data_IF_670017488141
#
_entry.id   IF_670017488141
#
_cell.length_a   1.000
_cell.length_b   1.000
_cell.length_c   1.000
_cell.angle_alpha   90.00
_cell.angle_beta   90.00
_cell.angle_gamma   90.00
#
_symmetry.space_group_name_H-M   'P 1'
#
loop_
_entity.id
_entity.type
_entity.pdbx_description
1 polymer ?
#
# COMPACT_ATOMS: atom_id res chain seq x y z
N UNK A 1 -44.39 -3.49 46.28
CA UNK A 1 -44.89 -3.10 44.99
C UNK A 1 -44.79 -1.73 44.61
N UNK A 2 -45.25 -1.22 45.08
CA UNK A 2 -45.23 0.51 44.80
C UNK A 2 -43.50 0.90 44.90
N UNK A 3 -42.60 0.63 45.66
CA UNK A 3 -41.27 0.96 46.05
C UNK A 3 -40.38 0.51 45.04
N UNK A 4 -40.85 -0.81 44.66
CA UNK A 4 -40.06 -0.93 43.32
C UNK A 4 -39.87 -1.11 41.92
N UNK A 5 -40.86 -0.50 42.17
CA UNK A 5 -41.53 0.32 40.47
C UNK A 5 -41.01 1.80 40.52
N UNK A 6 -40.59 2.57 41.65
CA UNK A 6 -39.98 4.00 41.41
C UNK A 6 -38.70 3.48 41.41
N UNK A 7 -38.29 2.73 42.33
CA UNK A 7 -36.78 2.54 41.89
C UNK A 7 -36.42 1.96 40.47
N UNK A 8 -37.05 1.40 39.87
CA UNK A 8 -37.03 1.03 38.39
C UNK A 8 -37.43 2.46 37.30
N UNK A 9 -38.07 2.98 37.33
CA UNK A 9 -38.34 4.68 36.87
C UNK A 9 -37.40 5.49 37.16
N UNK A 10 -36.99 5.12 38.23
CA UNK A 10 -35.54 5.87 38.57
C UNK A 10 -34.53 5.73 37.96
N UNK A 11 -34.59 4.21 37.86
CA UNK A 11 -33.15 3.70 37.09
C UNK A 11 -32.97 3.86 35.89
N UNK A 12 -34.42 3.72 35.27
CA UNK A 12 -34.57 3.74 33.57
C UNK A 12 -34.64 5.57 33.29
N UNK A 13 -34.96 6.47 34.14
CA UNK A 13 -34.98 7.83 33.97
C UNK A 13 -33.17 8.38 33.80
N UNK A 14 -32.40 7.58 34.78
CA UNK A 14 -30.89 8.05 35.22
C UNK A 14 -30.07 7.01 33.79
N UNK A 15 -31.11 6.14 33.02
CA UNK A 15 -29.59 5.82 32.29
C UNK A 15 -30.21 6.29 30.53
N UNK A 16 -31.50 6.69 30.81
CA UNK A 16 -31.99 7.48 29.36
C UNK A 16 -31.27 8.72 29.66
N UNK A 17 -31.06 9.57 30.29
CA UNK A 17 -30.41 10.95 30.60
C UNK A 17 -28.91 11.01 30.71
N UNK A 18 -28.43 9.57 30.87
CA UNK A 18 -26.93 9.47 30.69
C UNK A 18 -26.74 9.14 29.43
N UNK A 19 -27.56 8.34 28.75
CA UNK A 19 -27.49 7.90 27.10
C UNK A 19 -27.51 9.95 26.01
N UNK A 20 -28.47 10.19 26.63
CA UNK A 20 -28.77 11.22 26.07
C UNK A 20 -27.94 12.40 26.17
N UNK A 21 -27.07 12.74 27.14
CA UNK A 21 -25.71 13.26 28.02
C UNK A 21 -24.46 13.43 26.99
N UNK A 22 -24.64 11.62 26.80
CA UNK A 22 -23.73 10.63 26.17
C UNK A 22 -23.77 10.92 23.62
N UNK A 23 -24.98 10.94 24.30
CA UNK A 23 -25.25 11.35 23.01
C UNK A 23 -25.17 12.91 21.92
N UNK A 24 -25.58 13.53 23.61
CA UNK A 24 -25.04 15.61 23.30
C UNK A 24 -23.51 15.65 23.35
N UNK A 25 -22.93 15.30 24.00
CA UNK A 25 -21.40 15.00 23.65
C UNK A 25 -20.90 14.73 22.64
N UNK A 26 -21.30 13.51 21.80
CA UNK A 26 -20.88 12.97 20.70
C UNK A 26 -21.26 13.95 19.98
N UNK A 27 -22.17 14.31 19.21
CA UNK A 27 -22.75 16.03 18.38
C UNK A 27 -21.86 16.64 18.79
N UNK A 28 -21.72 17.33 19.80
CA UNK A 28 -20.70 18.18 20.09
C UNK A 28 -19.67 18.05 19.82
N UNK A 29 -18.98 16.65 19.82
CA UNK A 29 -17.58 16.52 19.66
C UNK A 29 -17.50 16.24 18.21
N UNK A 30 -18.49 16.01 17.20
CA UNK A 30 -18.62 15.89 15.55
C UNK A 30 -18.75 17.25 15.18
N UNK A 31 -19.69 18.07 15.91
CA UNK A 31 -19.58 19.68 14.89
C UNK A 31 -18.30 20.29 15.53
N UNK A 32 -17.54 20.02 16.46
CA UNK A 32 -16.26 19.87 16.74
C UNK A 32 -15.11 19.95 15.73
N UNK A 33 -15.01 18.51 15.46
CA UNK A 33 -14.62 17.90 14.53
C UNK A 33 -15.17 18.75 12.71
N UNK A 34 -16.04 18.67 12.69
CA UNK A 34 -16.54 19.06 11.56
C UNK A 34 -15.68 20.79 11.55
N UNK A 35 -15.88 21.45 12.39
CA UNK A 35 -15.16 22.78 12.54
C UNK A 35 -13.72 23.16 12.05
N UNK A 36 -13.20 21.64 12.89
CA UNK A 36 -11.86 21.14 12.36
C UNK A 36 -11.55 20.59 10.83
N UNK A 37 -12.54 20.02 10.46
CA UNK A 37 -12.13 19.86 8.66
C UNK A 37 -12.39 20.98 7.97
N UNK A 38 -13.27 21.69 8.29
CA UNK A 38 -13.41 23.08 7.20
C UNK A 38 -13.05 23.98 7.55
N UNK A 39 -11.84 24.41 8.57
CA UNK A 39 -10.64 24.99 8.85
C UNK A 39 -9.34 24.25 8.28
N UNK A 40 -9.36 22.98 8.81
CA UNK A 40 -8.16 22.37 8.56
C UNK A 40 -7.91 22.33 6.85
N UNK A 41 -6.34 23.22 6.45
CA UNK A 41 -6.06 22.94 5.09
C UNK A 41 -5.83 21.74 4.45
N UNK A 42 -6.08 21.32 3.17
CA UNK A 42 -6.31 20.09 2.26
C UNK A 42 -4.74 19.21 3.02
N UNK A 43 -5.29 18.49 3.27
CA UNK A 43 -3.68 17.46 3.76
C UNK A 43 -2.61 17.35 2.92
N UNK A 44 -1.61 17.61 3.35
CA UNK A 44 -0.40 17.54 2.33
C UNK A 44 0.18 16.64 1.70
N UNK A 45 -0.62 15.15 2.08
CA UNK A 45 -0.63 13.68 2.12
C UNK A 45 -1.80 13.19 1.41
N UNK A 46 -2.36 13.54 0.27
CA UNK A 46 -3.47 13.25 -0.54
C UNK A 46 -3.29 11.50 -0.71
N UNK A 47 -4.04 10.48 -0.26
CA UNK A 47 -4.05 9.66 -1.24
C UNK A 47 -4.33 9.49 -2.61
N UNK A 48 -3.30 9.11 -3.28
CA UNK A 48 -3.71 8.71 -4.78
C UNK A 48 -4.72 9.19 -5.17
N UNK A 49 -5.75 9.04 -4.97
CA UNK A 49 -6.61 9.32 -5.92
C UNK A 49 -7.91 9.96 -5.24
N UNK A 50 -7.73 11.04 -4.01
CA UNK A 50 -8.56 12.70 -2.97
C UNK A 50 -7.71 13.66 -3.62
N UNK A 51 -6.86 13.64 -4.52
CA UNK A 51 -6.12 14.88 -4.32
C UNK A 51 -5.55 16.10 -4.93
N UNK A 52 -5.73 15.44 -6.53
CA UNK A 52 -5.55 15.90 -8.06
C UNK A 52 -7.17 15.99 -8.70
N UNK A 53 -7.52 17.25 -8.29
CA UNK A 53 -8.85 17.15 -9.57
C UNK A 53 -8.25 17.48 -10.78
N UNK A 54 -8.45 16.05 -11.54
CA UNK A 54 -8.08 16.70 -13.07
C UNK A 54 -8.78 17.53 -13.67
N UNK A 55 -7.54 18.62 -14.38
CA UNK A 55 -8.05 19.80 -15.25
C UNK A 55 -9.13 19.54 -16.10
N UNK A 56 -8.44 18.45 -17.01
CA UNK A 56 -9.83 17.67 -17.80
C UNK A 56 -10.43 16.44 -17.76
N UNK A 57 -11.27 16.35 -17.65
CA UNK A 57 -11.88 14.90 -17.13
C UNK A 57 -11.17 13.91 -18.33
N UNK A 58 -10.84 13.94 -19.57
CA UNK A 58 -10.11 13.23 -20.59
C UNK A 58 -8.73 12.49 -20.63
N UNK A 59 -8.19 14.21 -20.09
CA UNK A 59 -6.67 13.41 -20.51
C UNK A 59 -5.77 14.64 -19.16
N UNK A 60 -5.48 13.90 -18.83
CA UNK A 60 -4.06 14.63 -17.96
C UNK A 60 -2.79 14.24 -17.59
N UNK A 61 -1.76 15.08 -17.73
CA UNK A 61 -0.35 14.59 -17.61
C UNK A 61 -0.22 14.92 -16.88
N UNK A 62 1.02 14.13 -15.68
CA UNK A 62 2.03 14.69 -14.79
C UNK A 62 3.26 14.57 -14.97
N UNK A 63 4.26 15.20 -14.20
CA UNK A 63 5.38 14.39 -14.26
C UNK A 63 5.85 14.82 -12.84
N UNK A 64 6.28 13.30 -12.21
CA UNK A 64 6.66 13.52 -10.77
C UNK A 64 8.00 13.75 -10.49
N UNK A 65 8.95 14.28 -10.10
CA UNK A 65 10.10 14.32 -9.75
C UNK A 65 10.59 14.73 -8.35
N UNK A 66 11.34 13.89 -7.95
CA UNK A 66 12.16 13.60 -6.38
C UNK A 66 13.51 13.68 -6.89
N UNK A 67 14.25 14.93 -6.02
CA UNK A 67 15.49 14.83 -6.05
C UNK A 67 15.87 15.02 -4.23
N UNK A 68 17.55 14.16 -4.32
CA UNK A 68 17.97 14.16 -3.07
C UNK A 68 19.53 15.09 -3.10
N UNK A 69 19.93 15.40 -2.07
CA UNK A 69 21.32 15.55 -1.88
C UNK A 69 21.83 14.79 -0.91
N UNK A 70 22.11 13.45 -0.69
CA UNK A 70 22.56 12.06 0.16
C UNK A 70 23.83 12.24 0.49
N UNK A 71 24.31 12.38 1.95
CA UNK A 71 25.22 12.39 2.68
C UNK A 71 25.11 11.06 3.26
N UNK A 72 26.46 10.19 3.50
CA UNK A 72 26.52 8.71 3.62
C UNK A 72 27.93 8.39 4.02
N UNK A 73 27.46 7.50 5.61
CA UNK A 73 28.91 7.57 5.61
C UNK A 73 28.59 5.69 6.90
N UNK A 74 29.15 4.80 5.57
CA UNK A 74 28.93 3.76 6.23
C UNK A 74 29.87 3.32 7.51
N UNK A 75 29.90 2.38 7.72
CA UNK A 75 30.69 1.94 9.01
C UNK A 75 31.95 1.19 8.56
N UNK A 76 32.99 2.11 9.10
CA UNK A 76 34.72 1.59 8.19
C UNK A 76 34.69 2.32 6.72
N UNK A 77 34.17 3.00 6.51
CA UNK A 77 34.27 3.99 5.08
C UNK A 77 34.28 5.21 5.16
N UNK A 78 34.63 6.14 3.92
CA UNK A 78 34.57 7.44 4.33
C UNK A 78 32.93 7.87 3.56
N UNK A 79 32.97 8.79 4.17
CA UNK A 79 31.77 9.85 3.42
C UNK A 79 31.71 10.27 2.07
N UNK A 80 30.81 9.69 1.66
CA UNK A 80 30.16 10.23 0.44
C UNK A 80 28.90 11.41 0.49
N UNK A 81 29.01 12.18 -0.46
CA UNK A 81 28.15 13.23 -0.86
C UNK A 81 28.01 12.87 -2.52
N UNK A 82 26.57 13.21 -2.72
CA UNK A 82 26.33 13.16 -4.06
C UNK A 82 24.94 13.90 -4.37
N UNK A 83 24.37 14.11 -5.21
CA UNK A 83 23.06 14.65 -5.46
C UNK A 83 22.62 13.27 -6.43
N UNK A 84 21.31 12.69 -5.92
CA UNK A 84 20.36 11.89 -6.90
C UNK A 84 19.18 12.15 -7.29
N UNK A 85 18.74 11.69 -8.25
CA UNK A 85 17.45 11.86 -8.79
C UNK A 85 16.90 10.35 -8.18
N UNK A 86 15.84 10.70 -7.26
CA UNK A 86 15.18 9.14 -6.68
C UNK A 86 14.71 8.62 -7.95
N UNK A 87 13.60 9.97 -7.99
CA UNK A 87 11.89 9.34 -9.22
C UNK A 87 12.17 10.50 -9.59
N UNK A 88 11.58 9.92 -11.24
CA UNK A 88 11.16 10.65 -12.51
C UNK A 88 9.98 9.91 -13.10
N UNK A 89 8.72 10.05 -12.94
CA UNK A 89 8.06 9.81 -13.42
C UNK A 89 6.44 10.86 -14.39
N UNK A 90 6.57 10.04 -15.33
CA UNK A 90 5.64 10.39 -16.27
C UNK A 90 4.54 9.83 -16.20
N UNK A 91 3.20 10.50 -16.02
CA UNK A 91 1.95 9.65 -15.76
C UNK A 91 0.84 10.39 -17.09
N UNK A 92 -0.13 9.96 -17.76
CA UNK A 92 -0.65 9.97 -18.37
C UNK A 92 -2.41 9.23 -17.24
N UNK A 93 -3.43 10.25 -17.24
CA UNK A 93 -4.53 9.48 -17.15
C UNK A 93 -5.70 10.32 -17.69
N UNK A 94 -7.21 9.26 -17.82
CA UNK A 94 -8.43 10.33 -17.73
C UNK A 94 -9.57 9.50 -17.93
N UNK A 95 -10.69 10.10 -18.21
CA UNK A 95 -11.70 9.63 -18.68
C UNK A 95 -11.85 9.35 -20.22
N UNK A 96 -12.05 7.97 -21.25
CA UNK A 96 -12.60 8.26 -22.48
C UNK A 96 -13.93 8.50 -22.29
N UNK A 97 -14.64 7.92 -21.28
CA UNK A 97 -16.55 7.94 -21.57
C UNK A 97 -16.51 8.03 -20.23
N UNK A 98 -17.87 8.53 -19.60
CA UNK A 98 -18.05 8.46 -18.24
C UNK A 98 -17.59 6.87 -17.76
N UNK A 99 -17.93 6.03 -18.31
CA UNK A 99 -17.55 4.66 -18.04
C UNK A 99 -16.36 4.23 -18.13
N UNK A 100 -15.31 4.84 -19.02
CA UNK A 100 -14.29 4.01 -19.40
C UNK A 100 -12.96 5.08 -19.16
N UNK A 101 -12.05 4.65 -18.06
CA UNK A 101 -11.37 5.66 -17.83
C UNK A 101 -9.72 4.76 -17.98
N UNK A 102 -8.77 5.17 -18.34
CA UNK A 102 -7.46 4.72 -18.62
C UNK A 102 -6.14 5.26 -17.13
N UNK A 103 -5.23 4.57 -17.37
CA UNK A 103 -4.15 5.25 -16.72
C UNK A 103 -2.54 4.53 -17.28
N UNK A 104 -1.88 4.97 -17.46
CA UNK A 104 -0.34 5.50 -18.26
C UNK A 104 0.41 5.73 -17.18
N UNK A 105 1.71 5.43 -16.60
CA UNK A 105 2.29 5.30 -15.63
C UNK A 105 3.96 4.60 -16.15
N UNK A 106 5.05 5.69 -16.18
CA UNK A 106 6.21 5.39 -16.72
C UNK A 106 7.44 6.26 -16.03
N UNK A 107 8.67 5.37 -15.35
CA UNK A 107 9.64 5.89 -14.84
C UNK A 107 10.59 6.28 -15.87
N UNK A 108 11.41 7.67 -15.92
CA UNK A 108 12.18 7.83 -16.76
C UNK A 108 13.50 7.61 -16.60
N UNK A 109 13.96 7.13 -15.36
CA UNK A 109 14.87 7.03 -14.43
C UNK A 109 15.18 5.54 -14.13
N UNK A 110 14.19 4.87 -15.09
CA UNK A 110 14.76 3.19 -14.72
C UNK A 110 14.73 2.71 -16.41
N UNK A 111 15.18 1.15 -15.91
CA UNK A 111 15.97 0.59 -17.43
C UNK A 111 14.36 0.43 -18.39
N UNK A 112 14.38 0.79 -19.32
CA UNK A 112 13.56 0.59 -20.67
C UNK A 112 13.72 -0.50 -21.08
N UNK A 113 14.60 -1.76 -20.65
CA UNK A 113 14.92 -3.32 -21.40
C UNK A 113 13.39 -4.07 -20.95
N UNK A 114 13.03 -4.38 -22.09
CA UNK A 114 11.92 -5.31 -22.26
C UNK A 114 11.89 -6.49 -20.94
N UNK A 115 11.21 -6.79 -20.21
CA UNK A 115 10.88 -7.63 -19.11
C UNK A 115 10.40 -9.20 -20.28
N UNK A 116 10.99 -10.25 -19.91
CA UNK A 116 10.84 -11.33 -20.73
C UNK A 116 9.59 -11.80 -20.70
N UNK A 117 8.71 -11.40 -19.92
CA UNK A 117 6.90 -12.36 -19.69
C UNK A 117 6.10 -11.50 -20.25
N UNK A 118 6.05 -10.25 -19.72
CA UNK A 118 5.14 -9.37 -20.15
C UNK A 118 5.35 -8.72 -21.12
N UNK A 119 6.22 -8.40 -21.56
CA UNK A 119 7.30 -8.11 -23.12
C UNK A 119 7.00 -5.99 -23.11
N UNK A 120 6.46 -5.90 -21.71
CA UNK A 120 6.84 -4.33 -21.44
C UNK A 120 7.73 -4.08 -20.88
N UNK A 121 8.39 -2.54 -20.81
CA UNK A 121 9.48 -1.89 -20.36
C UNK A 121 9.53 -2.41 -18.63
N UNK A 122 10.60 -2.41 -18.16
CA UNK A 122 10.92 -2.40 -16.66
C UNK A 122 10.26 -0.74 -16.45
N UNK A 123 10.17 -0.14 -16.62
CA UNK A 123 10.13 0.67 -16.60
C UNK A 123 8.64 1.17 -16.82
N UNK A 124 7.71 0.37 -17.33
CA UNK A 124 6.28 0.59 -17.24
C UNK A 124 5.59 0.03 -16.09
N UNK A 125 5.18 0.75 -14.96
CA UNK A 125 4.71 0.57 -13.80
C UNK A 125 3.19 0.61 -14.22
N UNK A 126 2.58 1.23 -14.73
CA UNK A 126 0.32 0.77 -15.32
C UNK A 126 0.76 1.09 -16.40
N UNK A 127 -0.07 0.48 -16.96
CA UNK A 127 -1.20 0.41 -18.39
C UNK A 127 -2.06 0.08 -18.52
N UNK A 128 -3.40 0.54 -17.94
CA UNK A 128 -4.39 -0.40 -17.89
C UNK A 128 -5.44 0.51 -18.47
N UNK A 129 -7.15 0.24 -18.78
CA UNK A 129 -8.26 0.13 -18.78
C UNK A 129 -8.90 -0.27 -17.62
N UNK A 130 -9.81 0.78 -17.40
CA UNK A 130 -10.47 0.61 -16.23
C UNK A 130 -12.29 1.22 -17.17
N UNK A 131 -13.86 -0.08 -16.38
CA UNK A 131 -14.80 0.47 -17.01
C UNK A 131 -15.36 -0.13 -15.58
N UNK A 132 -16.31 1.08 -15.45
CA UNK A 132 -17.61 1.64 -14.60
C UNK A 132 -18.51 0.74 -14.67
N UNK A 133 -18.95 -0.51 -14.31
CA UNK A 133 -19.87 -1.17 -14.82
C UNK A 133 -21.11 -0.62 -13.97
N UNK A 134 -21.24 -0.49 -13.03
CA UNK A 134 -22.07 0.82 -12.23
C UNK A 134 -21.93 1.68 -11.51
N UNK A 135 -22.26 1.97 -10.34
CA UNK A 135 -22.21 3.05 -9.19
C UNK A 135 -21.17 2.33 -8.16
N UNK A 136 -21.08 1.15 -8.33
CA UNK A 136 -20.57 -0.08 -7.22
C UNK A 136 -19.61 -1.00 -7.84
N UNK A 137 -19.41 -1.51 -8.78
CA UNK A 137 -18.50 -2.14 -9.77
C UNK A 137 -17.58 -1.55 -10.77
N UNK A 138 -16.11 -1.92 -11.00
CA UNK A 138 -15.31 -1.75 -11.25
C UNK A 138 -14.94 -2.80 -12.07
N UNK A 139 -14.24 -2.43 -13.39
CA UNK A 139 -13.42 -4.13 -13.71
C UNK A 139 -12.04 -2.99 -14.52
N UNK A 140 -11.01 -3.84 -13.72
CA UNK A 140 -9.88 -2.82 -14.20
C UNK A 140 -8.86 -4.13 -15.10
N UNK A 141 -8.08 -4.04 -15.96
CA UNK A 141 -7.72 -5.19 -16.68
C UNK A 141 -6.30 -4.26 -17.27
N UNK A 142 -5.10 -4.84 -17.46
CA UNK A 142 -3.69 -4.71 -17.59
C UNK A 142 -2.74 -4.53 -16.58
N UNK A 143 -1.71 -3.81 -16.82
CA UNK A 143 -0.53 -3.86 -15.95
C UNK A 143 -1.21 -2.84 -14.90
N UNK A 144 -0.64 -3.37 -13.85
CA UNK A 144 -1.43 -2.60 -12.53
C UNK A 144 -0.59 -2.70 -11.48
N UNK A 145 -0.11 -1.78 -10.03
CA UNK A 145 0.04 -2.37 -9.37
C UNK A 145 -1.03 -3.42 -8.62
N UNK A 146 -0.46 -4.29 -7.73
CA UNK A 146 -1.01 -5.69 -7.01
C UNK A 146 -1.66 -5.11 -5.71
N UNK A 147 -2.89 -4.86 -4.93
CA UNK A 147 -3.82 -4.53 -4.51
C UNK A 147 -2.97 -5.24 -2.94
N UNK A 148 -2.68 -5.57 -2.43
CA UNK A 148 -1.87 -6.18 -1.11
C UNK A 148 -2.32 -5.47 -0.39
N UNK A 149 -3.07 -3.76 -0.43
CA UNK A 149 -2.88 -3.29 0.77
C UNK A 149 -2.03 -2.78 1.63
N UNK A 150 -2.15 -2.15 2.79
CA UNK A 150 -0.65 -0.87 3.16
C UNK A 150 -0.60 0.20 3.10
N UNK A 151 -0.50 1.40 3.85
CA UNK A 151 -0.13 2.64 3.33
C UNK A 151 0.68 2.91 2.50
N UNK A 152 1.91 2.46 2.76
CA UNK A 152 2.95 1.98 1.98
C UNK A 152 2.93 2.11 0.21
N UNK A 153 2.09 1.37 -0.06
CA UNK A 153 1.21 1.05 -1.42
C UNK A 153 -0.16 2.35 -1.79
N UNK A 154 -0.59 2.66 -0.88
CA UNK A 154 -1.46 3.30 -1.18
C UNK A 154 -1.19 5.01 -1.45
N UNK A 155 -0.17 5.25 -0.67
CA UNK A 155 0.35 6.47 -0.71
C UNK A 155 1.05 6.98 -1.68
N UNK A 156 0.50 8.59 -2.05
CA UNK A 156 1.52 8.75 -3.54
C UNK A 156 3.16 8.40 -3.47
N UNK A 157 4.16 8.09 -3.81
CA UNK A 157 5.37 8.16 -4.15
C UNK A 157 6.15 9.09 -3.53
N UNK A 158 5.39 10.50 -3.79
CA UNK A 158 6.44 11.51 -3.78
C UNK A 158 6.38 11.88 -1.83
N UNK A 159 5.35 11.38 -1.47
CA UNK A 159 4.93 11.08 -0.17
C UNK A 159 5.79 10.59 0.55
N UNK A 160 7.05 9.49 0.35
CA UNK A 160 7.10 8.62 0.85
C UNK A 160 8.99 8.68 0.60
N UNK A 161 9.29 8.72 1.74
CA UNK A 161 11.16 9.00 1.59
C UNK A 161 11.87 7.82 1.66
N UNK A 162 11.91 7.22 2.11
CA UNK A 162 11.80 5.57 1.98
C UNK A 162 10.97 4.75 2.17
N UNK A 163 11.05 3.27 1.60
CA UNK A 163 10.33 2.63 1.44
C UNK A 163 10.75 1.59 2.71
N UNK A 164 10.06 0.41 3.04
CA UNK A 164 10.41 -0.73 3.79
C UNK A 164 11.20 -1.62 2.61
N UNK A 165 12.59 -2.10 2.86
CA UNK A 165 13.33 -3.12 2.25
C UNK A 165 12.37 -4.14 1.62
N UNK A 166 11.94 -4.65 2.64
CA UNK A 166 10.14 -5.73 1.91
C UNK A 166 9.66 -5.04 0.66
N UNK A 167 9.29 -4.19 0.33
CA UNK A 167 8.63 -3.35 -0.43
C UNK A 167 9.55 -2.82 -1.51
N UNK A 168 10.19 -2.55 -1.51
CA UNK A 168 11.77 -1.91 -2.58
C UNK A 168 12.08 -3.03 -3.29
N UNK A 169 12.43 -4.34 -2.35
CA UNK A 169 12.16 -5.54 -3.32
C UNK A 169 11.45 -6.30 -3.82
N UNK A 170 10.47 -5.52 -3.60
CA UNK A 170 9.29 -6.47 -4.18
C UNK A 170 8.68 -5.97 -5.45
N UNK A 171 8.49 -6.95 -6.67
CA UNK A 171 8.11 -6.60 -8.00
C UNK A 171 6.81 -6.51 -8.01
N UNK A 172 5.54 -5.40 -7.71
CA UNK A 172 4.62 -5.81 -7.54
C UNK A 172 3.62 -5.31 -8.83
N UNK A 173 4.29 -4.54 -9.43
CA UNK A 173 3.62 -3.97 -11.21
C UNK A 173 3.04 -5.22 -12.03
N UNK A 174 2.09 -5.77 -12.31
CA UNK A 174 1.73 -7.00 -13.23
C UNK A 174 0.63 -6.95 -13.70
N UNK A 175 0.27 -7.53 -15.04
CA UNK A 175 -0.22 -7.95 -16.05
C UNK A 175 -1.42 -8.87 -15.21
N UNK A 176 -2.64 -8.28 -15.09
CA UNK A 176 -3.63 -8.69 -14.40
C UNK A 176 -4.85 -8.25 -14.73
N UNK A 177 -6.00 -8.49 -14.32
CA UNK A 177 -7.49 -7.83 -14.10
C UNK A 177 -8.01 -7.81 -12.44
N UNK A 178 -8.45 -6.54 -12.39
CA UNK A 178 -8.93 -6.67 -10.43
C UNK A 178 -10.06 -6.34 -10.72
N UNK A 179 -11.48 -6.52 -10.06
CA UNK A 179 -12.95 -6.07 -9.90
C UNK A 179 -12.82 -5.59 -8.95
N UNK A 180 -13.59 -4.72 -8.58
CA UNK A 180 -13.50 -3.05 -7.76
C UNK A 180 -15.18 -3.21 -7.18
N UNK A 181 -15.68 -3.66 -6.24
CA UNK A 181 -16.86 -3.45 -5.14
C UNK A 181 -17.18 -2.46 -4.11
N UNK A 182 -17.55 -1.53 -4.34
CA UNK A 182 -17.72 -0.36 -3.62
C UNK A 182 -19.14 -0.34 -3.09
N UNK A 183 -19.54 -0.57 -2.07
CA UNK A 183 -21.31 -0.61 -1.52
C UNK A 183 -21.46 0.57 -1.00
N UNK A 184 -20.35 1.89 -0.83
CA UNK A 184 -20.74 2.82 -0.18
C UNK A 184 -19.53 3.39 -0.82
N UNK A 185 -19.35 4.68 -0.15
CA UNK A 185 -17.87 5.43 0.01
C UNK A 185 -17.44 5.35 1.52
N UNK A 186 -17.50 4.27 2.07
CA UNK A 186 -17.10 4.08 3.76
C UNK A 186 -15.70 2.49 3.13
N UNK A 187 -16.23 1.79 1.96
CA UNK A 187 -16.22 0.05 2.22
C UNK A 187 -15.40 0.23 0.63
N UNK A 188 -14.75 -0.03 0.59
CA UNK A 188 -13.84 -0.88 -1.15
C UNK A 188 -13.11 -2.38 -0.84
N UNK A 189 -14.04 -2.93 -1.66
CA UNK A 189 -13.24 -4.62 -1.75
C UNK A 189 -12.89 -4.86 -3.10
N UNK A 190 -11.45 -5.22 -3.15
CA UNK A 190 -10.31 -5.65 -4.48
C UNK A 190 -10.62 -7.06 -4.34
N UNK A 191 -10.70 -7.72 -5.88
CA UNK A 191 -10.63 -8.94 -5.86
C UNK A 191 -9.59 -9.01 -7.20
N UNK A 192 -8.43 -9.49 -6.93
CA UNK A 192 -7.47 -9.13 -8.23
C UNK A 192 -7.00 -10.33 -8.52
N UNK A 193 -6.74 -10.76 -9.70
CA UNK A 193 -5.95 -11.85 -10.35
C UNK A 193 -4.63 -11.58 -11.20
N UNK A 194 -3.58 -11.45 -11.32
CA UNK A 194 -2.04 -10.83 -11.90
C UNK A 194 -1.11 -11.76 -12.25
N UNK A 195 -0.42 -11.80 -13.21
CA UNK A 195 0.92 -12.56 -13.65
C UNK A 195 1.60 -12.40 -12.03
N UNK A 196 1.98 -13.61 -11.63
CA UNK A 196 2.99 -13.91 -10.58
C UNK A 196 4.43 -13.03 -10.66
N UNK A 197 5.04 -12.58 -11.98
CA UNK A 197 5.99 -12.42 -12.45
C UNK A 197 6.35 -11.16 -13.25
N UNK A 198 6.81 -10.83 -13.79
CA UNK A 198 7.13 -10.15 -15.07
C UNK A 198 8.14 -10.77 -16.19
N UNK A 199 9.07 -11.89 -15.64
CA UNK A 199 10.16 -11.88 -16.41
C UNK A 199 9.99 -13.30 -16.30
N UNK A 200 10.62 -14.50 -17.00
CA UNK A 200 10.59 -16.20 -17.05
C UNK A 200 11.04 -16.32 -15.99
N UNK A 201 10.21 -17.53 -15.58
CA UNK A 201 10.77 -18.53 -14.39
C UNK A 201 12.42 -18.93 -14.41
N UNK A 202 12.91 -19.14 -15.38
CA UNK A 202 14.82 -19.13 -15.49
C UNK A 202 15.19 -17.82 -15.57
N UNK A 203 14.85 -16.83 -15.78
CA UNK A 203 15.34 -15.46 -15.40
C UNK A 203 15.58 -14.89 -14.44
N UNK A 204 14.61 -15.34 -13.31
CA UNK A 204 14.39 -15.17 -12.23
C UNK A 204 14.62 -16.08 -11.17
N UNK A 205 14.26 -17.51 -11.34
CA UNK A 205 15.20 -18.55 -10.47
C UNK A 205 16.76 -19.11 -10.98
N UNK A 206 17.12 -18.92 -12.07
CA UNK A 206 18.05 -19.55 -13.20
C UNK A 206 18.12 -21.05 -13.55
N UNK A 207 18.92 -21.58 -13.87
CA UNK A 207 18.99 -23.22 -14.45
C UNK A 207 19.06 -24.12 -13.58
N UNK A 208 19.10 -23.41 -12.03
CA UNK A 208 19.86 -24.28 -11.00
C UNK A 208 18.80 -25.21 -10.12
N UNK A 209 18.04 -25.67 -10.55
CA UNK A 209 16.88 -26.64 -9.89
C UNK A 209 16.02 -27.36 -11.11
N UNK A 210 17.02 -28.71 -11.75
CA UNK A 210 16.18 -29.18 -12.53
C UNK A 210 14.78 -29.73 -12.09
N UNK A 211 14.72 -30.29 -10.89
CA UNK A 211 14.23 -30.35 -10.26
C UNK A 211 12.35 -29.45 -9.36
N UNK A 212 12.67 -28.49 -10.05
CA UNK A 212 11.47 -27.00 -9.52
C UNK A 212 10.99 -26.85 -11.45
N UNK A 213 10.22 -26.95 -11.41
CA UNK A 213 9.26 -26.38 -12.50
C UNK A 213 8.52 -25.62 -11.87
N UNK A 214 8.56 -24.27 -13.47
CA UNK A 214 7.41 -22.77 -13.26
C UNK A 214 5.48 -23.99 -13.26
N UNK A 215 5.10 -22.92 -12.55
CA UNK A 215 3.73 -23.50 -12.30
C UNK A 215 3.38 -23.22 -13.48
N UNK A 216 1.74 -24.08 -13.98
CA UNK A 216 1.01 -24.76 -15.21
C UNK A 216 0.48 -23.37 -15.21
N UNK A 217 0.04 -22.53 -13.90
CA UNK A 217 -0.83 -21.26 -14.12
C UNK A 217 0.02 -20.25 -13.28
N UNK A 218 0.90 -19.71 -13.35
CA UNK A 218 1.57 -18.90 -12.70
C UNK A 218 0.95 -17.68 -12.27
N UNK A 219 -0.02 -17.24 -11.55
CA UNK A 219 -0.60 -16.26 -11.15
C UNK A 219 -1.18 -16.07 -9.65
N UNK A 220 -1.35 -14.95 -9.27
CA UNK A 220 -1.69 -14.31 -8.07
C UNK A 220 -3.06 -14.07 -7.90
N UNK A 221 -3.27 -14.39 -6.82
CA UNK A 221 -4.72 -14.27 -6.27
C UNK A 221 -4.85 -13.20 -5.14
N UNK A 222 -5.41 -11.97 -5.36
CA UNK A 222 -4.92 -11.00 -4.36
C UNK A 222 -6.31 -11.05 -3.74
N UNK A 223 -6.79 -10.28 -2.50
CA UNK A 223 -8.25 -9.86 -1.94
C UNK A 223 -7.78 -8.76 -1.17
N UNK A 224 -8.30 -7.42 -1.02
CA UNK A 224 -8.04 -6.59 -0.63
C UNK A 224 -9.43 -5.61 -0.14
N UNK A 225 -9.54 -4.96 1.44
CA UNK A 225 -10.54 -4.30 1.78
C UNK A 225 -9.88 -3.36 2.43
N UNK A 226 -10.18 -1.83 1.47
CA UNK A 226 -10.44 -0.23 1.89
C UNK A 226 -10.96 0.32 2.73
N UNK A 227 -11.12 0.24 4.37
CA UNK A 227 -12.35 0.73 4.88
C UNK A 227 -11.94 2.36 5.24
N UNK A 228 -13.26 3.15 5.30
CA UNK A 228 -12.67 4.55 5.90
C UNK A 228 -13.68 4.51 6.80
N UNK A 229 -13.23 4.58 7.94
CA UNK A 229 -14.52 4.04 9.38
C UNK A 229 -14.60 5.61 10.06
N UNK A 230 -15.77 5.87 10.74
CA UNK A 230 -15.29 6.86 11.55
C UNK A 230 -15.30 8.35 11.06
N UNK A 231 -16.21 8.44 9.87
CA UNK A 231 -15.43 10.27 8.92
C UNK A 231 -14.37 10.24 8.73
N UNK A 232 -13.69 8.78 8.20
CA UNK A 232 -11.95 8.94 7.75
C UNK A 232 -11.28 9.18 9.18
N UNK A 233 -11.63 8.75 10.38
CA UNK A 233 -11.04 9.04 11.40
C UNK A 233 -10.24 7.88 11.81
N UNK A 234 -10.58 6.43 11.69
CA UNK A 234 -9.61 5.42 11.02
C UNK A 234 -9.71 4.66 9.60
N UNK A 235 -8.61 4.53 8.96
CA UNK A 235 -8.52 4.03 7.68
C UNK A 235 -7.99 2.45 7.79
N UNK A 236 -8.41 1.63 7.04
CA UNK A 236 -7.94 0.65 6.76
C UNK A 236 -6.99 -0.05 5.48
N UNK A 237 -6.73 -0.63 5.09
CA UNK A 237 -5.79 -1.13 3.71
C UNK A 237 -5.13 -2.27 4.14
N UNK A 238 -6.33 -3.07 3.78
CA UNK A 238 -5.85 -4.72 4.24
C UNK A 238 -6.00 -5.95 3.32
N UNK A 239 -5.15 -6.70 3.04
CA UNK A 239 -4.95 -7.30 2.05
C UNK A 239 -4.36 -8.43 2.52
N UNK A 240 -4.71 -9.49 1.40
CA UNK A 240 -3.68 -10.87 0.92
C UNK A 240 -3.83 -11.40 0.14
N UNK A 241 -2.88 -12.67 -0.21
CA UNK A 241 -3.23 -13.60 -1.17
C UNK A 241 -1.82 -14.26 -1.17
N UNK A 242 -2.26 -14.95 -2.62
CA UNK A 242 -1.58 -16.32 -2.88
C UNK A 242 -0.62 -16.01 -4.39
N UNK A 243 0.11 -16.71 -4.31
CA UNK A 243 1.29 -16.56 -5.50
C UNK A 243 1.72 -17.83 -5.61
N UNK A 244 1.21 -18.70 -6.93
CA UNK A 244 1.93 -19.54 -7.55
C UNK A 244 2.80 -19.62 -8.65
N UNK A 245 3.91 -19.75 -7.44
CA UNK A 245 5.09 -19.64 -8.17
C UNK A 245 5.66 -21.04 -9.08
N UNK A 246 5.43 -22.03 -8.84
CA UNK A 246 6.28 -22.82 -9.40
C UNK A 246 5.54 -23.96 -8.69
N UNK A 247 5.51 -25.37 -9.50
CA UNK A 247 4.70 -26.47 -9.53
C UNK A 247 5.25 -26.96 -7.96
N UNK A 248 3.92 -27.23 -7.04
CA UNK A 248 4.02 -27.68 -5.46
C UNK A 248 4.87 -26.37 -4.26
N UNK A 249 5.00 -25.53 -4.98
CA UNK A 249 5.65 -23.70 -4.55
C UNK A 249 4.32 -22.67 -4.42
N UNK A 250 3.78 -22.39 -3.50
CA UNK A 250 2.91 -21.21 -3.39
C UNK A 250 3.43 -20.63 -2.03
N UNK A 251 3.27 -18.87 -2.72
CA UNK A 251 4.02 -18.11 -1.99
C UNK A 251 2.68 -17.68 -1.44
N UNK A 252 2.82 -17.20 -0.23
CA UNK A 252 1.51 -16.17 0.47
C UNK A 252 2.17 -14.74 1.39
N UNK A 253 0.86 -13.99 1.18
CA UNK A 253 1.73 -12.35 1.32
C UNK A 253 0.30 -11.94 2.32
N UNK A 254 0.41 -11.41 3.81
CA UNK A 254 -0.68 -10.57 4.45
C UNK A 254 -0.02 -9.28 4.89
N UNK A 255 -1.03 -8.24 4.32
CA UNK A 255 -0.44 -7.00 4.19
C UNK A 255 -1.76 -6.31 5.26
N UNK A 256 -1.17 -5.56 6.57
CA UNK A 256 -2.91 -4.91 7.58
C UNK A 256 -1.82 -3.41 7.93
N UNK A 257 -2.92 -2.49 6.74
CA UNK A 257 -2.35 -1.30 6.92
C UNK A 257 -3.71 -0.54 7.83
N UNK A 258 -3.32 0.15 9.17
CA UNK A 258 -4.27 1.44 9.87
C UNK A 258 -3.71 2.08 9.88
N UNK A 259 -4.42 2.91 9.98
CA UNK A 259 -4.07 5.21 9.99
C UNK A 259 -5.44 5.41 10.74
N UNK A 260 -4.61 6.38 11.73
CA UNK A 260 -5.99 7.31 12.64
C UNK A 260 -4.85 8.51 11.85
N UNK A 261 -6.57 9.18 11.30
CA UNK A 261 -6.34 10.79 10.83
C UNK A 261 -7.30 11.42 11.45
N UNK A 262 -6.48 12.58 12.13
CA UNK A 262 -7.29 13.35 12.52
C UNK A 262 -5.98 14.54 12.00
N UNK A 263 -7.04 15.74 12.31
CA UNK A 263 -7.08 16.99 11.33
C UNK A 263 -5.62 17.70 10.57
N UNK A 264 -4.77 17.48 12.57
CA UNK A 264 -3.89 18.11 12.01
C UNK A 264 -2.28 16.89 12.28
N UNK A 265 -2.80 16.09 12.88
CA UNK A 265 -1.76 14.62 13.25
C UNK A 265 -2.36 13.28 12.52
N UNK A 266 -1.61 12.16 11.62
CA UNK A 266 -2.16 11.59 11.25
C UNK A 266 -0.76 10.48 11.83
N UNK A 267 -1.10 9.12 11.98
CA UNK A 267 -0.37 7.58 11.95
C UNK A 267 -0.56 7.06 11.63
N UNK A 268 0.44 6.07 10.49
CA UNK A 268 -0.47 4.92 10.19
C UNK A 268 0.85 3.77 10.61
N UNK A 269 0.43 2.66 10.41
CA UNK A 269 0.96 1.25 11.14
C UNK A 269 0.79 0.33 10.25
N UNK A 270 2.03 0.11 9.51
CA UNK A 270 1.95 -1.37 8.46
C UNK A 270 2.69 -2.46 8.73
N UNK A 271 1.76 -3.87 9.17
CA UNK A 271 2.42 -4.90 9.35
C UNK A 271 2.60 -5.81 8.17
N UNK A 272 3.60 -5.93 7.39
CA UNK A 272 3.87 -7.15 6.17
C UNK A 272 4.04 -8.22 6.95
N UNK A 273 3.70 -9.60 6.24
CA UNK A 273 3.94 -10.78 6.55
C UNK A 273 3.71 -11.66 5.24
N UNK A 274 5.29 -11.64 4.70
CA UNK A 274 5.10 -13.41 3.66
C UNK A 274 5.56 -14.41 3.98
N UNK A 275 5.46 -15.80 3.36
CA UNK A 275 6.20 -16.65 3.60
C UNK A 275 6.20 -17.47 1.88
N UNK A 276 7.14 -17.41 1.85
CA UNK A 276 7.57 -17.90 0.12
C UNK A 276 8.58 -19.17 0.30
N UNK A 277 7.30 -19.86 -0.46
CA UNK A 277 8.38 -21.76 -0.03
C UNK A 277 9.26 -21.40 -1.39
N UNK A 278 9.45 -20.37 -2.11
CA UNK A 278 10.43 -20.20 -3.26
C UNK A 278 10.61 -18.72 -3.17
N UNK A 279 11.85 -18.27 -2.66
CA UNK A 279 12.29 -17.03 -2.59
C UNK A 279 12.80 -16.36 -3.47
N UNK A 280 11.35 -15.24 -3.91
CA UNK A 280 11.51 -14.29 -4.77
C UNK A 280 11.96 -12.82 -4.37
N UNK A 281 11.80 -12.71 -3.01
CA UNK A 281 12.41 -11.77 -2.76
C UNK A 281 13.86 -11.34 -3.11
N UNK A 282 14.05 -12.41 -2.70
CA UNK A 282 16.29 -12.60 -2.33
C UNK A 282 16.47 -12.12 -1.77
N UNK A 283 15.87 -11.81 -0.45
CA UNK A 283 16.87 -11.13 1.00
C UNK A 283 16.89 -11.76 1.96
N UNK A 284 16.63 -12.73 2.14
CA UNK A 284 16.92 -13.69 2.86
C UNK A 284 18.67 -14.00 2.90
N UNK A 285 19.42 -14.43 4.29
CA UNK A 285 20.76 -14.63 4.07
C UNK A 285 20.79 -15.97 2.93
N UNK A 286 22.08 -15.67 2.07
CA UNK A 286 22.82 -16.37 1.28
C UNK A 286 21.40 -16.54 -0.08
N UNK A 287 20.23 -16.01 0.06
CA UNK A 287 19.41 -16.40 -1.24
C UNK A 287 19.86 -15.45 -2.50
N UNK A 288 20.79 -14.49 -2.45
CA UNK A 288 21.65 -13.71 -3.53
C UNK A 288 22.43 -14.97 -4.60
N UNK A 289 22.39 -16.23 -3.76
CA UNK A 289 23.81 -16.96 -4.16
C UNK A 289 23.10 -18.65 -4.60
N UNK A 290 21.84 -18.76 -4.28
CA UNK A 290 21.47 -20.12 -3.98
C UNK A 290 20.42 -20.01 -3.93
N UNK A 291 19.65 -20.61 -4.59
CA UNK A 291 18.14 -21.00 -4.35
C UNK A 291 17.34 -21.37 -2.99
N UNK A 292 16.98 -20.50 -2.59
CA UNK A 292 16.49 -20.31 -1.71
C UNK A 292 14.91 -21.27 -1.26
N UNK A 293 14.27 -21.87 -0.16
CA UNK A 293 13.47 -22.16 0.15
C UNK A 293 12.63 -21.54 1.50
N UNK A 294 11.17 -21.73 1.68
CA UNK A 294 10.60 -21.57 2.96
C UNK A 294 11.39 -20.19 3.46
N UNK A 295 11.21 -19.25 2.42
CA UNK A 295 11.21 -17.51 3.19
C UNK A 295 10.76 -17.09 3.95
N UNK A 296 11.02 -16.32 5.12
CA UNK A 296 9.81 -15.97 5.66
C UNK A 296 10.13 -14.35 6.09
N UNK A 297 9.36 -13.21 6.16
CA UNK A 297 9.50 -12.04 6.13
C UNK A 297 8.68 -11.50 7.21
N UNK A 298 8.82 -10.32 7.80
CA UNK A 298 8.08 -9.76 8.22
C UNK A 298 8.47 -8.43 8.56
N UNK A 299 7.59 -7.38 7.95
CA UNK A 299 8.10 -6.09 8.38
C UNK A 299 6.92 -5.17 9.12
N UNK A 300 7.62 -4.10 9.80
CA UNK A 300 6.43 -3.29 10.68
C UNK A 300 7.21 -1.79 10.14
N UNK A 301 6.41 -1.17 9.78
CA UNK A 301 6.49 0.29 9.56
C UNK A 301 5.64 1.46 10.62
N UNK A 302 6.11 2.19 11.49
CA UNK A 302 5.15 3.42 11.95
C UNK A 302 5.61 4.56 11.60
N UNK A 303 4.47 5.27 10.97
CA UNK A 303 4.70 7.08 10.52
C UNK A 303 4.57 7.64 11.09
N UNK A 304 4.78 8.56 11.75
CA UNK A 304 3.53 9.73 12.47
C UNK A 304 4.08 10.93 11.72
N UNK A 305 3.08 12.21 11.31
CA UNK A 305 2.99 13.10 10.82
C UNK A 305 2.06 14.26 11.50
N UNK A 306 2.46 15.71 11.71
CA UNK A 306 2.33 16.62 12.10
C UNK A 306 2.69 17.63 11.08
N UNK A 307 1.33 18.10 11.48
CA UNK A 307 0.92 20.06 9.99
C UNK A 307 0.82 20.54 11.48
N UNK A 308 1.48 21.43 11.97
CA UNK A 308 1.61 22.45 12.53
C UNK A 308 0.46 23.37 11.83
N UNK A 309 1.33 23.84 10.67
CA UNK A 309 0.54 25.14 9.89
C UNK A 309 0.50 24.53 8.25
N UNK A 310 -0.41 25.08 7.35
CA UNK A 310 -0.72 24.34 6.17
C UNK A 310 0.87 24.16 5.23
N UNK A 311 1.74 25.16 5.13
CA UNK A 311 3.14 25.02 4.54
C UNK A 311 3.67 24.32 5.76
N UNK A 312 3.95 23.49 6.62
CA UNK A 312 5.15 22.51 7.18
C UNK A 312 4.11 21.22 7.90
N UNK A 313 4.61 20.21 7.48
CA UNK A 313 4.60 18.85 8.11
C UNK A 313 5.76 18.28 8.32
N UNK A 314 5.98 17.98 9.41
CA UNK A 314 6.83 17.05 10.42
C UNK A 314 6.56 16.10 10.27
N UNK A 315 7.27 14.96 10.18
CA UNK A 315 7.02 13.37 10.20
C UNK A 315 8.33 12.53 10.81
N UNK A 316 8.07 11.75 11.17
CA UNK A 316 8.74 10.71 11.95
C UNK A 316 8.48 9.23 11.52
N UNK A 317 9.25 8.32 10.87
CA UNK A 317 9.23 7.30 10.07
C UNK A 317 10.37 6.19 11.23
N UNK A 318 9.43 4.92 11.42
CA UNK A 318 10.66 4.12 12.38
C UNK A 318 10.00 2.56 11.48
N UNK A 319 10.74 1.46 11.25
CA UNK A 319 11.04 0.40 10.19
C UNK A 319 11.80 -0.58 11.05
N UNK A 320 11.13 -1.70 11.34
CA UNK A 320 11.77 -3.08 11.63
C UNK A 320 11.34 -4.45 11.00
N UNK A 321 12.28 -4.70 10.21
CA UNK A 321 12.01 -5.65 9.15
C UNK A 321 12.88 -7.13 9.88
N UNK A 322 12.39 -8.36 9.28
CA UNK A 322 12.80 -9.69 9.78
C UNK A 322 12.80 -10.44 8.58
N UNK A 323 14.16 -11.24 7.77
CA UNK A 323 13.89 -11.96 7.03
C UNK A 323 14.43 -13.12 7.58
N UNK A 324 14.11 -14.63 7.05
CA UNK A 324 15.14 -15.55 7.46
C UNK A 324 14.11 -16.69 6.23
N UNK A 325 15.37 -18.24 6.86
CA UNK A 325 14.80 -19.24 5.61
C UNK A 325 15.24 -20.08 6.45
N UNK A 326 15.23 -21.85 6.05
CA UNK A 326 15.54 -22.76 6.00
C UNK A 326 16.88 -23.13 5.62
N UNK A 327 17.87 -22.81 5.20
CA UNK A 327 19.38 -22.66 4.91
C UNK A 327 20.34 -22.42 6.36
N UNK A 328 19.85 -22.01 7.07
CA UNK A 328 20.44 -21.14 8.36
C UNK A 328 19.72 -20.75 9.35
N UNK A 329 20.06 -20.87 10.53
CA UNK A 329 19.54 -20.27 11.36
C UNK A 329 19.51 -18.80 11.63
N UNK A 330 20.42 -17.96 11.41
CA UNK A 330 20.42 -16.98 11.03
C UNK A 330 19.52 -16.17 10.65
N UNK A 331 18.50 -14.70 11.19
CA UNK A 331 18.24 -13.94 10.82
C UNK A 331 18.84 -12.70 10.86
N UNK A 332 18.09 -12.13 9.89
CA UNK A 332 18.54 -10.47 9.34
C UNK A 332 17.42 -9.97 9.82
N UNK A 333 17.66 -8.66 9.82
CA UNK A 333 17.13 -7.65 10.81
C UNK A 333 17.63 -6.62 10.41
N UNK A 334 16.47 -5.51 9.53
CA UNK A 334 16.79 -4.03 9.49
C UNK A 334 16.08 -3.30 10.14
N UNK A 335 16.65 -2.57 10.69
CA UNK A 335 15.97 -1.45 11.18
C UNK A 335 16.44 0.46 10.58
N UNK A 336 14.99 0.95 10.52
CA UNK A 336 15.79 2.21 9.84
C UNK A 336 14.86 3.25 10.25
N UNK A 337 15.34 4.84 10.87
CA UNK A 337 14.88 5.77 11.35
C UNK A 337 14.83 6.60 10.11
N UNK A 338 13.73 7.65 10.08
CA UNK A 338 13.60 8.82 9.56
C UNK A 338 12.59 10.05 10.15
N UNK A 339 13.15 10.88 10.01
CA UNK A 339 12.39 12.31 10.11
C UNK A 339 12.53 13.71 9.34
#
# INVERSE_FOLDING_TARGET
MKKILLAVSLLIGGIASAQQDLQNQINQLRAEIDQLKATAPAPLFMPENEGEQPIHKKFNMYFNFQGSFDVEKAKDQDMTAKFYARQLRWEVRGDITDRIFYRFRHRLNKSNARASLDNLAKATDMLYAGFRLDDKWTLTAGKMCQAWGGFEFDLNPMNIYEYSDFLENMDNFMLGAMITYAPNENHEFNFQITDVRNDKFADIYGTTSPTISESKAPLTYIFNWNGNLFDNLIQTRWGGGLQSEADGYNNWLLMLGTKLNLPKFQVFFDYMMANEQLDRLKYTPMSSTVLVKDAKYNSFVLKAEYQPIPQLNIFAQGLYETAKNDLTDNKMIGMGYFA
#
